data_IF_248193622770
#
_entry.id   IF_248193622770
#
_cell.length_a   1.000
_cell.length_b   1.000
_cell.length_c   1.000
_cell.angle_alpha   90.00
_cell.angle_beta   90.00
_cell.angle_gamma   90.00
#
_symmetry.space_group_name_H-M   'P 1'
#
loop_
_entity.id
_entity.type
_entity.pdbx_description
1 polymer ?
#
# COMPACT_ATOMS: atom_id res chain seq x y z
N UNK A 1 9.22 -10.41 4.47
CA UNK A 1 8.91 -9.33 4.69
C UNK A 1 7.24 -8.74 5.24
N UNK A 2 6.65 -7.84 5.99
CA UNK A 2 5.39 -7.77 5.77
C UNK A 2 5.45 -5.99 6.54
N UNK A 3 4.71 -5.37 5.37
CA UNK A 3 4.33 -3.98 5.94
C UNK A 3 3.15 -3.39 6.10
N UNK A 4 2.82 -2.59 7.24
CA UNK A 4 1.09 -2.40 7.51
C UNK A 4 1.31 -0.68 6.41
N UNK A 5 0.44 -0.24 5.76
CA UNK A 5 0.45 0.72 5.36
C UNK A 5 -0.99 0.87 5.02
N UNK A 6 -0.96 2.85 4.78
CA UNK A 6 -2.26 3.24 4.20
C UNK A 6 -2.03 3.47 2.49
N UNK A 7 -2.86 3.17 2.06
CA UNK A 7 -2.91 4.03 0.43
C UNK A 7 -3.20 5.21 0.16
N UNK A 8 -2.26 5.92 0.01
CA UNK A 8 -2.30 7.35 -0.46
C UNK A 8 -3.08 7.69 -1.77
N UNK A 9 -2.23 7.18 -2.98
CA UNK A 9 -2.46 7.35 -4.25
C UNK A 9 -2.47 5.99 -4.63
N UNK A 10 -3.39 5.80 -5.65
CA UNK A 10 -3.90 4.81 -6.87
C UNK A 10 -3.10 4.84 -8.28
N UNK A 11 -2.36 4.45 -8.61
CA UNK A 11 -1.53 4.36 -10.12
C UNK A 11 -2.27 3.19 -10.77
N UNK A 12 -1.91 3.36 -12.31
CA UNK A 12 -2.32 2.29 -12.83
C UNK A 12 -1.40 0.76 -12.69
N UNK A 13 -0.27 0.62 -12.31
CA UNK A 13 -0.08 -0.72 -11.85
C UNK A 13 1.24 0.33 -10.28
N UNK A 14 1.02 0.59 -9.67
CA UNK A 14 1.67 1.40 -8.31
C UNK A 14 0.27 1.46 -7.54
N UNK A 15 1.07 1.34 -6.67
CA UNK A 15 0.83 1.88 -4.91
C UNK A 15 1.13 2.82 -4.71
N UNK A 16 1.14 4.24 -4.35
CA UNK A 16 1.71 5.14 -3.28
C UNK A 16 1.29 4.43 -1.95
N UNK A 17 2.13 4.03 -1.10
CA UNK A 17 1.42 3.78 0.34
C UNK A 17 2.42 4.56 1.53
N UNK A 18 1.61 4.83 2.61
CA UNK A 18 2.31 5.48 3.91
C UNK A 18 2.51 4.50 4.59
N UNK A 19 3.61 4.01 4.62
CA UNK A 19 4.71 2.63 5.79
C UNK A 19 3.89 3.11 7.45
N UNK A 20 3.10 2.71 8.06
CA UNK A 20 3.01 2.76 9.72
C UNK A 20 4.73 2.96 10.75
N UNK A 21 5.13 1.79 10.44
CA UNK A 21 6.31 2.01 11.07
C UNK A 21 7.36 2.82 11.12
N UNK A 22 7.96 2.94 9.44
CA UNK A 22 8.48 4.10 9.32
C UNK A 22 8.40 5.78 8.94
N UNK A 23 7.08 5.43 8.84
CA UNK A 23 6.36 6.70 8.41
C UNK A 23 6.81 7.00 7.09
N UNK A 24 7.14 6.77 6.57
CA UNK A 24 7.79 6.55 4.97
C UNK A 24 6.94 6.16 3.85
N UNK A 25 6.88 7.46 2.71
CA UNK A 25 6.00 7.21 1.48
C UNK A 25 7.10 6.19 0.87
N UNK A 26 6.17 5.22 0.25
CA UNK A 26 6.50 3.70 -0.47
C UNK A 26 5.79 3.86 -1.50
N UNK A 27 6.61 3.73 -3.06
CA UNK A 27 5.75 2.95 -4.05
C UNK A 27 5.98 1.43 -4.62
N UNK A 28 4.83 0.78 -4.38
CA UNK A 28 4.54 -0.44 -4.39
C UNK A 28 4.26 -0.83 -6.04
N UNK A 29 4.78 -1.19 -6.81
CA UNK A 29 4.93 -2.04 -7.61
C UNK A 29 3.82 -3.47 -7.52
N UNK A 30 2.60 -2.90 -7.89
CA UNK A 30 1.63 -4.36 -8.09
C UNK A 30 0.54 -4.11 -9.67
N UNK A 31 0.33 -5.22 -10.25
CA UNK A 31 -0.46 -5.32 -11.24
C UNK A 31 -1.68 -5.13 -10.72
N UNK A 32 -2.35 -5.60 -9.52
CA UNK A 32 -3.76 -5.23 -8.94
C UNK A 32 -3.81 -4.13 -8.29
N UNK A 33 -2.87 -2.88 -8.38
CA UNK A 33 -2.98 -1.82 -7.79
C UNK A 33 -4.53 -1.20 -8.11
N UNK A 34 -5.09 -1.16 -8.95
CA UNK A 34 -6.55 -0.87 -9.38
C UNK A 34 -7.34 -1.60 -8.23
N UNK A 35 -7.20 -2.79 -7.64
CA UNK A 35 -8.49 -3.39 -6.48
C UNK A 35 -8.51 -2.67 -5.08
N UNK A 36 -7.75 -1.48 -5.08
CA UNK A 36 -7.23 -0.80 -3.93
C UNK A 36 -7.84 0.83 -4.00
N UNK A 37 -7.96 1.76 -2.86
CA UNK A 37 -8.56 2.88 -3.07
C UNK A 37 -7.55 3.63 -1.66
N UNK A 38 -7.54 5.07 -2.09
CA UNK A 38 -7.05 5.66 -1.20
C UNK A 38 -7.89 5.89 0.34
N UNK A 39 -7.36 5.85 1.19
CA UNK A 39 -7.18 5.31 2.69
C UNK A 39 -7.67 3.99 3.02
N UNK A 40 -7.56 3.45 2.00
CA UNK A 40 -7.05 1.36 2.51
C UNK A 40 -6.20 1.07 3.18
N UNK A 41 -6.23 0.83 4.17
CA UNK A 41 -5.46 0.04 5.36
C UNK A 41 -4.94 -1.58 4.65
N UNK A 42 -3.56 -1.46 4.09
CA UNK A 42 -3.00 -2.53 3.30
C UNK A 42 -1.99 -3.26 4.61
N UNK A 43 -2.25 -4.43 4.04
CA UNK A 43 -0.67 -5.53 4.55
C UNK A 43 0.07 -5.88 3.30
N UNK A 44 1.16 -5.49 2.80
CA UNK A 44 2.06 -5.93 1.79
C UNK A 44 3.03 -6.88 2.16
N UNK A 45 3.16 -7.80 1.78
CA UNK A 45 4.24 -8.73 1.80
C UNK A 45 4.97 -8.38 0.23
N UNK A 46 6.41 -8.55 0.91
CA UNK A 46 7.57 -8.46 -0.04
C UNK A 46 9.02 -9.57 -0.05
N UNK A 47 9.38 -9.34 -0.51
CA UNK A 47 10.86 -9.56 -0.49
C UNK A 47 12.29 -9.37 0.56
N UNK A 48 11.85 -8.19 1.22
CA UNK A 48 12.64 -7.16 1.63
C UNK A 48 13.75 -6.33 0.89
N UNK A 49 13.94 -6.84 -0.53
CA UNK A 49 14.59 -6.07 -0.95
C UNK A 49 13.70 -4.52 -1.27
N UNK A 50 14.82 -3.72 -0.62
CA UNK A 50 14.35 -1.71 -0.72
C UNK A 50 15.23 -1.49 -1.80
N UNK A 51 15.08 -0.67 -2.94
CA UNK A 51 15.82 -0.14 -3.66
C UNK A 51 16.12 1.25 -3.09
N UNK A 52 17.83 1.84 -2.87
CA UNK A 52 17.99 2.78 -2.38
C UNK A 52 17.97 3.78 -3.43
N UNK A 53 16.80 4.44 -3.75
CA UNK A 53 16.10 5.34 -4.40
C UNK A 53 15.62 6.69 -3.78
N UNK A 54 15.10 8.15 -3.99
CA UNK A 54 15.20 9.14 -3.34
C UNK A 54 13.54 8.58 -3.03
N UNK A 55 12.57 7.51 -3.96
CA UNK A 55 11.37 7.11 -3.17
C UNK A 55 11.31 5.81 -3.26
N UNK A 56 11.37 5.08 -1.78
CA UNK A 56 11.73 4.02 -1.15
C UNK A 56 9.94 3.30 -2.30
N UNK A 57 11.20 1.94 -3.30
CA UNK A 57 10.17 1.04 -4.39
C UNK A 57 10.12 -0.54 -3.92
N UNK A 58 9.27 -0.59 -3.96
CA UNK A 58 9.40 -2.10 -3.43
C UNK A 58 7.99 -3.21 -4.57
N UNK A 59 8.87 -4.34 -4.95
CA UNK A 59 7.19 -5.24 -5.48
C UNK A 59 6.74 -6.00 -4.36
N UNK A 60 5.45 -5.56 -4.66
CA UNK A 60 4.40 -6.61 -3.47
C UNK A 60 4.38 -8.09 -4.63
N UNK A 61 5.16 -9.06 -3.58
CA UNK A 61 4.33 -10.41 -3.64
C UNK A 61 2.57 -10.77 -3.50
N UNK A 62 2.23 -10.07 -2.26
CA UNK A 62 0.95 -9.80 -2.02
C UNK A 62 0.52 -8.92 -1.04
N UNK A 63 -0.56 -8.34 -1.15
CA UNK A 63 -1.56 -7.12 -0.59
C UNK A 63 -2.40 -7.75 -0.09
N UNK A 64 -2.98 -7.65 0.76
CA UNK A 64 -4.22 -7.77 1.93
C UNK A 64 -4.81 -6.62 2.16
N UNK A 65 -6.00 -6.21 1.82
CA UNK A 65 -6.60 -4.95 2.29
C UNK A 65 -7.56 -5.43 3.68
N UNK A 66 -6.91 -4.88 4.63
CA UNK A 66 -7.55 -5.35 6.32
C UNK A 66 -8.95 -4.12 5.88
N UNK A 67 -9.80 -4.38 6.81
CA UNK A 67 -11.09 -3.78 6.79
C UNK A 67 -10.88 -2.55 7.26
N UNK A 68 -11.26 -1.52 6.68
CA UNK A 68 -11.71 -0.47 7.92
C UNK A 68 -12.44 -0.92 9.03
N UNK A 69 -11.77 -1.07 10.23
CA UNK A 69 -12.58 -0.67 11.25
C UNK A 69 -13.31 0.41 11.30
N UNK A 70 -14.76 0.37 10.84
CA UNK A 70 -16.09 1.56 10.24
C UNK A 70 -16.92 0.94 9.88
N UNK A 71 -17.67 1.24 10.19
CA UNK A 71 -19.25 0.72 9.13
C UNK A 71 -19.00 1.66 7.81
N UNK A 72 -19.63 1.02 6.80
CA UNK A 72 -19.45 1.45 5.55
C UNK A 72 -20.77 3.04 5.36
N UNK A 73 -20.24 4.40 5.42
CA UNK A 73 -20.62 5.22 5.60
C UNK A 73 -21.83 4.57 4.52
N UNK A 74 -23.30 4.87 4.26
CA UNK A 74 -23.69 4.76 2.73
C UNK A 74 -23.88 5.80 2.45
N UNK A 75 -23.75 7.12 2.42
CA UNK A 75 -24.11 8.34 1.88
C UNK A 75 -23.27 9.64 1.64
N UNK A 76 -22.86 9.46 0.42
CA UNK A 76 -22.30 10.98 0.22
C UNK A 76 -23.03 11.20 -1.50
#
# INVERSE_FOLDING_TARGET
MTMQAIVIEVRRDQLLVLDFDSRRRVIVNTPHARRFSPGNIVRIRYSGIMTMSILLQIYAISIFALPRFGPPCPRC
#
